data_IF_206552102176
#
_entry.id   IF_206552102176
#
_cell.length_a   1.000
_cell.length_b   1.000
_cell.length_c   1.000
_cell.angle_alpha   90.00
_cell.angle_beta   90.00
_cell.angle_gamma   90.00
#
_symmetry.space_group_name_H-M   'P 1'
#
loop_
_entity.id
_entity.type
_entity.pdbx_description
1 polymer ?
#
# COMPACT_ATOMS: atom_id res chain seq x y z
N UNK A 1 27.84 8.77 -30.57
CA UNK A 1 26.80 8.10 -30.51
C UNK A 1 26.10 8.03 -29.05
N UNK A 2 25.36 9.33 -29.23
CA UNK A 2 24.94 9.43 -27.82
C UNK A 2 23.75 8.18 -27.84
N UNK A 3 23.40 7.33 -27.04
CA UNK A 3 23.08 6.22 -26.16
C UNK A 3 21.83 7.42 -25.42
N UNK A 4 20.72 7.16 -25.70
CA UNK A 4 19.51 7.77 -24.93
C UNK A 4 19.05 6.87 -24.16
N UNK A 5 19.58 7.10 -22.89
CA UNK A 5 19.47 6.17 -21.57
C UNK A 5 17.76 6.51 -21.76
N UNK A 6 16.98 5.13 -22.07
CA UNK A 6 15.38 5.52 -21.90
C UNK A 6 15.21 5.82 -20.36
N UNK A 7 14.77 6.29 -19.44
CA UNK A 7 14.51 6.18 -18.38
C UNK A 7 13.44 6.04 -17.82
N UNK A 8 13.35 4.76 -17.75
CA UNK A 8 11.98 4.04 -17.04
C UNK A 8 11.14 4.80 -16.56
N UNK A 9 9.49 5.16 -17.27
CA UNK A 9 8.72 5.65 -16.17
C UNK A 9 7.65 4.82 -15.77
N UNK A 10 7.56 4.62 -15.04
CA UNK A 10 6.27 3.32 -14.69
C UNK A 10 4.79 4.10 -15.29
N UNK A 11 3.68 2.83 -16.27
CA UNK A 11 2.60 3.41 -16.82
C UNK A 11 1.78 4.28 -15.74
N UNK A 12 1.33 3.65 -14.74
CA UNK A 12 0.72 4.35 -14.11
C UNK A 12 0.90 5.91 -13.93
N UNK A 13 2.34 5.97 -13.51
CA UNK A 13 2.37 7.17 -13.10
C UNK A 13 3.03 8.13 -14.81
N UNK A 14 2.98 7.79 -15.86
CA UNK A 14 2.94 8.09 -17.15
C UNK A 14 1.53 8.45 -17.10
N UNK A 15 0.48 7.69 -17.35
CA UNK A 15 -0.78 7.71 -17.27
C UNK A 15 -1.43 9.03 -16.23
N UNK A 16 -0.92 9.13 -14.72
CA UNK A 16 -0.75 10.22 -14.22
C UNK A 16 -0.46 11.36 -14.39
N UNK A 17 0.30 11.97 -14.94
CA UNK A 17 0.83 13.19 -15.95
C UNK A 17 0.31 13.74 -16.77
N UNK A 18 -0.08 12.69 -17.72
CA UNK A 18 -0.69 13.09 -19.04
C UNK A 18 -1.86 13.47 -18.89
N UNK A 19 -2.58 12.30 -18.22
CA UNK A 19 -4.32 12.86 -18.20
C UNK A 19 -5.00 12.71 -16.89
N UNK A 20 -4.61 12.16 -16.33
CA UNK A 20 -5.74 11.87 -14.73
C UNK A 20 -5.13 13.61 -13.78
N UNK A 21 -4.19 14.24 -13.89
CA UNK A 21 -3.82 15.48 -13.45
C UNK A 21 -4.82 16.52 -13.77
N UNK A 22 -4.74 16.58 -14.97
CA UNK A 22 -6.11 17.78 -15.76
C UNK A 22 -7.19 17.51 -15.36
N UNK A 23 -7.71 16.16 -15.44
CA UNK A 23 -9.02 15.98 -15.25
C UNK A 23 -9.43 16.18 -13.21
N UNK A 24 -8.27 15.65 -12.93
CA UNK A 24 -8.50 15.83 -11.09
C UNK A 24 -8.51 17.31 -10.64
N UNK A 25 -7.83 18.12 -11.94
CA UNK A 25 -8.09 19.40 -11.59
C UNK A 25 -9.15 20.16 -11.87
N UNK A 26 -9.47 20.15 -12.03
CA UNK A 26 -11.24 20.20 -13.45
C UNK A 26 -12.11 19.49 -12.10
N UNK A 27 -12.20 18.54 -11.87
CA UNK A 27 -13.08 17.79 -11.44
C UNK A 27 -12.95 18.61 -9.67
N UNK A 28 -11.94 18.97 -9.07
CA UNK A 28 -11.60 19.53 -7.63
C UNK A 28 -11.79 20.96 -8.18
N UNK A 29 -12.21 21.60 -9.07
CA UNK A 29 -12.15 23.21 -9.09
C UNK A 29 -10.76 23.83 -9.06
N UNK A 30 -9.16 23.56 -8.75
CA UNK A 30 -8.28 23.71 -8.35
C UNK A 30 -7.86 24.40 -9.60
N UNK A 31 -7.41 25.85 -9.20
CA UNK A 31 -7.08 26.97 -9.54
C UNK A 31 -4.74 26.58 -10.49
N UNK A 32 -4.89 26.08 -9.20
CA UNK A 32 -3.09 25.50 -9.82
C UNK A 32 -2.89 23.91 -10.00
N UNK A 33 -2.54 23.72 -10.79
CA UNK A 33 -1.85 21.79 -10.86
C UNK A 33 -1.17 21.74 -10.18
N UNK A 34 -0.69 22.30 -9.52
CA UNK A 34 0.15 21.92 -8.21
C UNK A 34 -0.14 21.66 -7.25
N UNK A 35 -1.64 22.14 -7.24
CA UNK A 35 -2.65 21.71 -5.40
C UNK A 35 -3.05 20.25 -6.00
N UNK A 36 -3.19 19.72 -7.29
CA UNK A 36 -3.29 18.47 -7.99
C UNK A 36 -3.41 17.25 -6.60
N UNK A 37 -3.85 16.86 -5.74
CA UNK A 37 -3.27 15.80 -5.17
C UNK A 37 -2.38 14.37 -5.24
N UNK A 38 -1.88 14.15 -4.84
CA UNK A 38 -0.79 13.19 -6.02
C UNK A 38 -0.46 11.79 -4.65
N UNK A 39 -0.18 10.83 -4.90
CA UNK A 39 0.42 9.70 -4.14
C UNK A 39 1.65 10.02 -3.53
N UNK A 40 2.36 10.48 -2.32
CA UNK A 40 3.49 9.93 -1.76
C UNK A 40 4.18 9.35 -1.25
N UNK A 41 3.80 7.79 -0.80
CA UNK A 41 4.25 6.89 -0.49
C UNK A 41 2.93 6.07 -0.15
N UNK A 42 3.51 4.93 -0.40
CA UNK A 42 2.83 3.53 0.05
C UNK A 42 3.90 2.71 1.63
N UNK A 43 2.48 2.63 2.39
CA UNK A 43 2.77 1.83 3.19
C UNK A 43 2.45 0.64 3.88
N UNK A 44 3.23 -0.47 3.85
CA UNK A 44 3.09 -2.13 3.82
C UNK A 44 3.69 -2.46 5.46
N UNK A 45 2.93 -3.06 5.80
CA UNK A 45 2.94 -3.56 7.29
C UNK A 45 2.20 -4.88 7.42
N UNK A 46 2.97 -5.67 8.32
CA UNK A 46 2.49 -6.92 8.51
C UNK A 46 2.71 -6.98 10.20
N UNK A 47 1.56 -7.19 10.94
CA UNK A 47 1.21 -7.14 12.13
C UNK A 47 1.71 -9.02 12.57
N UNK A 48 2.80 -9.16 13.19
CA UNK A 48 3.07 -10.79 13.97
C UNK A 48 2.83 -10.64 15.67
N UNK A 49 1.50 -10.50 15.20
CA UNK A 49 1.40 -10.58 17.15
C UNK A 49 1.83 -12.04 17.92
N UNK A 50 2.75 -13.50 17.13
CA UNK A 50 3.21 -14.22 17.82
C UNK A 50 4.72 -14.06 17.65
N UNK A 51 5.02 -13.09 16.60
CA UNK A 51 6.64 -12.58 17.03
C UNK A 51 6.90 -12.71 17.96
N UNK A 52 6.96 -12.25 19.51
CA UNK A 52 7.38 -12.08 20.74
C UNK A 52 8.14 -13.62 20.99
N UNK A 53 7.06 -14.46 20.60
CA UNK A 53 7.50 -15.89 21.32
C UNK A 53 8.44 -16.84 20.05
N UNK A 54 7.94 -16.97 19.17
CA UNK A 54 8.55 -17.19 17.52
C UNK A 54 9.28 -16.22 16.93
N UNK A 55 10.56 -16.63 16.69
CA UNK A 55 11.09 -15.31 15.92
C UNK A 55 11.12 -16.06 14.22
N UNK A 56 10.79 -16.95 13.86
CA UNK A 56 10.91 -17.51 13.01
C UNK A 56 9.24 -17.11 11.98
N UNK A 57 8.17 -16.49 12.57
CA UNK A 57 7.02 -15.85 12.10
C UNK A 57 7.63 -14.54 11.41
N UNK A 58 8.48 -13.86 12.53
CA UNK A 58 9.12 -12.18 12.03
C UNK A 58 9.86 -12.47 10.72
N UNK A 59 10.74 -13.72 10.78
CA UNK A 59 11.63 -13.86 9.57
C UNK A 59 10.91 -14.08 8.42
N UNK A 60 9.55 -15.06 8.59
CA UNK A 60 8.88 -15.12 7.18
C UNK A 60 8.15 -14.07 7.11
N UNK A 61 7.69 -13.13 7.87
CA UNK A 61 7.28 -11.89 7.27
C UNK A 61 8.30 -10.98 6.50
N UNK A 62 9.13 -10.77 7.34
CA UNK A 62 10.37 -10.02 7.06
C UNK A 62 10.49 -10.57 5.17
N UNK A 63 10.66 -12.09 4.61
CA UNK A 63 11.16 -12.52 3.37
C UNK A 63 9.79 -12.20 2.43
N UNK A 64 8.44 -12.34 2.66
CA UNK A 64 7.33 -12.05 2.56
C UNK A 64 7.25 -10.64 1.53
N UNK A 65 7.43 -9.38 2.70
CA UNK A 65 7.24 -8.28 2.66
C UNK A 65 9.08 -8.35 1.27
N UNK A 66 9.69 -8.43 1.98
CA UNK A 66 11.20 -8.13 0.84
C UNK A 66 10.51 -8.21 -0.55
N UNK A 67 9.93 -9.55 -0.52
CA UNK A 67 9.52 -10.54 -1.90
C UNK A 67 8.59 -9.21 -2.67
N UNK A 68 7.35 -9.02 -1.97
CA UNK A 68 6.14 -8.34 -2.73
C UNK A 68 6.65 -6.88 -3.17
N UNK A 69 7.71 -6.31 -2.05
CA UNK A 69 8.06 -4.76 -2.20
C UNK A 69 9.66 -4.47 -2.55
N UNK A 70 10.17 -5.62 -2.99
CA UNK A 70 11.67 -5.91 -3.64
C UNK A 70 12.84 -4.65 -2.64
N UNK A 71 12.25 -4.75 -1.35
CA UNK A 71 13.02 -3.24 -0.93
C UNK A 71 13.13 -4.31 1.11
N UNK A 72 14.17 -4.64 1.74
CA UNK A 72 14.09 -4.56 2.99
C UNK A 72 13.31 -3.63 3.77
N UNK A 73 12.52 -4.97 4.68
CA UNK A 73 11.65 -4.38 5.68
C UNK A 73 12.38 -3.95 6.74
N UNK A 74 11.92 -2.68 6.91
CA UNK A 74 12.24 -2.53 8.76
C UNK A 74 10.90 -3.40 10.00
N UNK A 75 11.67 -3.80 11.13
CA UNK A 75 11.30 -4.53 11.68
C UNK A 75 11.05 -3.49 12.75
N UNK A 76 9.39 -3.71 13.69
CA UNK A 76 8.84 -3.04 14.32
C UNK A 76 8.84 -3.29 15.70
N UNK A 77 9.19 -2.62 16.64
CA UNK A 77 9.65 -3.04 17.83
C UNK A 77 8.25 -2.49 18.68
N UNK A 78 8.29 -3.19 20.14
CA UNK A 78 6.97 -2.61 21.20
C UNK A 78 7.80 -1.60 21.64
N UNK A 79 6.69 -0.57 21.77
CA UNK A 79 6.99 0.75 22.20
C UNK A 79 6.39 1.11 24.29
N UNK A 80 5.52 0.06 24.23
CA UNK A 80 5.22 -0.20 25.65
C UNK A 80 5.29 -1.58 26.17
N UNK A 81 5.56 -1.86 27.00
CA UNK A 81 4.87 -3.36 27.88
C UNK A 81 3.67 -3.62 28.05
N UNK A 82 3.22 -4.20 27.38
CA UNK A 82 1.16 -5.05 27.82
C UNK A 82 1.28 -6.49 28.40
N UNK A 83 1.02 -6.05 29.24
CA UNK A 83 0.99 -7.99 30.21
C UNK A 83 0.08 -8.54 29.86
N UNK A 84 -0.96 -8.09 29.16
CA UNK A 84 -2.28 -8.78 28.71
C UNK A 84 -1.54 -9.64 27.46
N UNK A 85 -0.95 -8.94 26.85
CA UNK A 85 -0.59 -9.77 25.39
C UNK A 85 1.07 -10.41 25.56
N UNK A 86 1.25 -10.59 26.62
CA UNK A 86 3.00 -10.99 26.88
C UNK A 86 3.71 -10.24 26.42
N UNK A 87 3.82 -8.50 25.97
CA UNK A 87 4.30 -8.43 25.49
C UNK A 87 5.88 -7.34 26.60
N UNK A 88 6.89 -6.94 26.33
CA UNK A 88 7.79 -6.30 26.11
C UNK A 88 8.49 -5.24 25.74
N UNK A 89 8.81 -4.13 26.46
CA UNK A 89 9.08 -2.79 25.65
C UNK A 89 10.77 -3.50 24.91
N UNK A 90 10.78 -3.27 23.66
CA UNK A 90 11.72 -3.58 22.89
C UNK A 90 11.47 -4.50 21.57
N UNK A 91 10.47 -5.66 22.45
CA UNK A 91 10.00 -6.87 21.52
C UNK A 91 9.51 -6.80 20.22
N UNK A 92 10.25 -7.71 19.12
CA UNK A 92 9.57 -7.33 17.85
C UNK A 92 8.24 -7.81 17.73
N UNK A 93 7.48 -7.20 17.01
CA UNK A 93 5.93 -7.22 16.95
C UNK A 93 5.12 -7.24 15.29
N UNK A 94 6.61 -6.97 14.32
CA UNK A 94 5.91 -6.75 13.48
C UNK A 94 6.83 -6.58 11.77
N UNK A 95 6.89 -6.15 10.93
CA UNK A 95 7.77 -5.43 10.05
C UNK A 95 6.87 -4.61 8.82
N UNK A 96 7.59 -3.65 8.63
CA UNK A 96 7.16 -2.19 7.79
C UNK A 96 8.01 -2.20 6.08
N UNK A 97 7.04 -1.48 5.36
CA UNK A 97 8.36 -0.95 4.53
C UNK A 97 7.80 0.12 3.90
N UNK A 98 8.23 1.15 3.52
CA UNK A 98 7.68 2.44 2.63
C UNK A 98 8.37 2.76 1.53
N UNK A 99 7.13 3.13 0.58
CA UNK A 99 7.78 2.28 -0.75
C UNK A 99 7.35 3.70 -1.47
N UNK A 100 8.61 4.61 -2.28
CA UNK A 100 8.07 5.53 -2.78
C UNK A 100 8.56 6.08 -4.08
N UNK A 101 8.36 7.24 -4.61
CA UNK A 101 9.39 7.21 -5.97
C UNK A 101 8.72 6.30 -7.22
N UNK A 102 9.42 6.01 -8.29
CA UNK A 102 8.91 5.03 -8.90
C UNK A 102 8.62 3.57 -8.51
N UNK A 103 9.48 2.88 -7.55
CA UNK A 103 8.76 1.82 -7.22
C UNK A 103 7.18 1.50 -6.38
N UNK A 104 7.25 3.15 -5.75
CA UNK A 104 5.69 3.03 -5.36
C UNK A 104 4.37 3.17 -6.32
N UNK A 105 4.67 3.88 -8.01
CA UNK A 105 3.83 3.84 -8.98
C UNK A 105 3.44 2.16 -9.30
N UNK A 106 5.12 1.49 -9.53
CA UNK A 106 4.83 0.05 -10.00
C UNK A 106 4.10 -0.71 -9.05
N UNK A 107 4.44 -0.41 -7.65
CA UNK A 107 3.63 -1.06 -6.53
C UNK A 107 2.02 -1.01 -6.88
N UNK A 108 1.44 0.14 -7.21
CA UNK A 108 0.27 0.98 -7.36
C UNK A 108 -0.33 0.15 -8.41
N UNK A 109 0.08 0.00 -9.43
CA UNK A 109 -0.07 -0.75 -10.35
C UNK A 109 -0.40 -2.53 -10.84
N UNK A 110 0.60 -2.93 -9.84
CA UNK A 110 0.67 -4.29 -9.65
C UNK A 110 -0.52 -4.65 -8.50
N UNK A 111 -0.30 -3.49 -7.34
CA UNK A 111 -1.81 -3.33 -6.78
C UNK A 111 -3.01 -3.83 -7.38
N UNK A 112 -3.56 -2.64 -8.19
CA UNK A 112 -4.38 -2.34 -9.28
C UNK A 112 -5.27 -3.92 -10.12
N UNK A 113 -4.11 -3.99 -10.95
CA UNK A 113 -4.21 -4.89 -12.08
C UNK A 113 -4.05 -6.15 -11.59
N UNK A 114 -3.25 -6.68 -10.69
CA UNK A 114 -3.51 -7.81 -10.25
C UNK A 114 -4.06 -8.65 -9.19
N UNK A 115 -3.60 -7.68 -7.96
CA UNK A 115 -3.66 -8.31 -6.54
C UNK A 115 -5.20 -8.04 -5.91
N UNK A 116 -5.60 -6.71 -6.43
CA UNK A 116 -7.02 -6.67 -6.35
C UNK A 116 -7.73 -7.51 -6.78
N UNK A 117 -8.16 -8.07 -8.20
CA UNK A 117 -8.84 -9.00 -8.87
C UNK A 117 -8.46 -10.46 -8.34
N UNK A 118 -7.31 -10.63 -7.39
CA UNK A 118 -7.48 -11.78 -6.86
C UNK A 118 -7.55 -12.42 -5.88
N UNK A 119 -8.09 -11.31 -5.02
CA UNK A 119 -8.86 -11.20 -3.08
C UNK A 119 -10.23 -12.03 -3.49
N UNK A 120 -10.17 -13.00 -2.59
CA UNK A 120 -11.49 -13.53 -2.47
C UNK A 120 -12.47 -13.15 -2.22
N UNK A 121 -13.71 -13.26 -2.74
CA UNK A 121 -15.39 -12.75 -2.70
C UNK A 121 -15.00 -11.17 -2.33
N UNK A 122 -14.03 -10.30 -3.49
CA UNK A 122 -13.92 -8.76 -3.60
C UNK A 122 -14.86 -8.06 -3.86
N UNK A 123 -15.53 -7.11 -3.46
CA UNK A 123 -16.95 -6.62 -3.57
C UNK A 123 -16.86 -4.80 -3.27
N UNK A 124 -15.30 -4.95 -3.53
CA UNK A 124 -15.06 -3.15 -3.49
C UNK A 124 -14.11 -2.75 -2.57
N UNK A 125 -13.33 -1.89 -2.03
CA UNK A 125 -12.83 -1.38 -1.00
C UNK A 125 -13.65 -0.19 -0.41
N UNK A 126 -13.37 -0.02 1.28
CA UNK A 126 -14.63 0.34 2.12
C UNK A 126 -14.09 1.77 1.83
N UNK A 127 -15.17 3.02 1.07
CA UNK A 127 -14.86 4.60 0.97
C UNK A 127 -14.87 4.94 2.28
N UNK A 128 -15.21 4.91 3.69
CA UNK A 128 -14.91 5.31 5.00
C UNK A 128 -13.74 4.73 5.61
N UNK A 129 -12.79 4.46 5.10
CA UNK A 129 -11.48 3.71 5.66
C UNK A 129 -9.99 5.07 5.55
N UNK A 130 -10.36 5.81 5.09
CA UNK A 130 -10.11 7.60 4.84
C UNK A 130 -9.49 8.06 6.28
N UNK A 131 -8.37 9.02 6.78
CA UNK A 131 -7.79 8.99 8.17
C UNK A 131 -9.01 10.68 8.52
N UNK A 132 -9.73 11.53 7.35
CA UNK A 132 -9.28 12.59 7.57
C UNK A 132 -8.81 13.68 6.87
N UNK A 133 -7.74 12.86 6.28
CA UNK A 133 -6.44 13.81 5.71
C UNK A 133 -5.72 13.22 4.56
N UNK A 134 -6.85 12.82 4.04
CA UNK A 134 -6.71 12.09 2.40
C UNK A 134 -6.13 10.91 2.02
N UNK A 135 -5.38 10.43 3.33
CA UNK A 135 -5.13 9.13 3.29
C UNK A 135 -5.53 8.00 3.78
N UNK A 136 -5.51 6.88 2.79
CA UNK A 136 -6.15 5.53 2.98
C UNK A 136 -5.41 4.62 3.32
N UNK A 137 -6.07 3.20 3.90
CA UNK A 137 -5.56 2.44 4.40
C UNK A 137 -6.67 1.17 4.55
N UNK A 138 -6.40 -0.12 3.81
CA UNK A 138 -7.12 -1.23 3.97
C UNK A 138 -6.29 -2.42 4.21
N UNK A 139 -6.67 -3.53 4.71
CA UNK A 139 -6.19 -4.96 4.97
C UNK A 139 -6.13 -5.77 3.65
N UNK A 140 -5.28 -6.91 3.37
CA UNK A 140 -5.75 -7.65 2.75
C UNK A 140 -5.08 -8.90 3.40
N UNK A 141 -6.33 -9.99 3.59
CA UNK A 141 -5.89 -11.11 4.16
C UNK A 141 -4.90 -12.05 4.36
N UNK A 142 -4.46 -12.20 3.18
CA UNK A 142 -3.59 -13.41 2.22
C UNK A 142 -2.07 -12.26 1.89
N UNK A 143 -1.50 -12.58 2.29
CA UNK A 143 -0.11 -12.49 0.92
C UNK A 143 -0.02 -13.39 -0.16
N UNK A 144 -0.83 -14.51 -0.54
CA UNK A 144 -0.81 -14.82 -1.54
C UNK A 144 -1.35 -14.43 -2.82
N UNK A 145 -2.15 -13.59 -2.70
CA UNK A 145 -2.97 -12.46 -3.59
C UNK A 145 -1.65 -12.27 -4.31
N UNK A 146 -0.33 -11.95 -3.83
CA UNK A 146 0.85 -11.15 -4.21
C UNK A 146 0.99 -12.22 -5.39
N UNK A 147 1.67 -12.30 -6.41
CA UNK A 147 2.02 -12.95 -8.02
C UNK A 147 3.77 -13.34 -7.52
N UNK A 148 4.65 -12.50 -6.69
CA UNK A 148 5.76 -12.82 -6.42
C UNK A 148 6.14 -14.02 -5.06
N UNK A 149 4.67 -14.25 -4.75
CA UNK A 149 4.85 -14.73 -3.70
C UNK A 149 4.31 -16.33 -3.92
N UNK A 150 5.34 -17.59 -3.85
CA UNK A 150 5.33 -18.63 -3.97
C UNK A 150 4.54 -19.74 -3.03
N UNK A 151 3.80 -20.21 -3.58
CA UNK A 151 3.00 -21.32 -2.03
C UNK A 151 3.31 -22.32 -1.66
N UNK A 152 4.40 -22.37 -2.27
CA UNK A 152 5.55 -23.86 -1.63
C UNK A 152 6.02 -23.01 -0.57
N UNK A 153 6.74 -21.85 -0.63
CA UNK A 153 7.41 -20.96 0.16
C UNK A 153 6.86 -20.62 1.39
N UNK A 154 5.92 -20.46 1.69
CA UNK A 154 4.63 -19.60 2.84
C UNK A 154 4.84 -21.38 3.78
N UNK A 155 5.35 -20.58 4.86
CA UNK A 155 5.01 -21.31 6.21
C UNK A 155 3.86 -20.92 6.47
N UNK A 156 3.10 -19.64 6.80
CA UNK A 156 2.20 -19.24 7.44
C UNK A 156 1.18 -18.23 6.67
N UNK A 157 -0.16 -18.34 6.64
CA UNK A 157 -1.03 -17.35 5.72
C UNK A 157 -0.77 -16.19 6.96
N UNK A 158 -0.76 -14.72 6.16
CA UNK A 158 -0.48 -13.66 7.02
C UNK A 158 -0.94 -12.71 6.48
N UNK A 159 -1.87 -11.61 7.05
CA UNK A 159 -2.51 -10.50 6.51
C UNK A 159 -1.72 -9.33 6.64
N UNK A 160 -1.72 -7.94 6.18
CA UNK A 160 -0.95 -6.90 5.62
C UNK A 160 -2.03 -5.95 5.52
N UNK A 161 -1.67 -4.74 6.07
CA UNK A 161 -2.08 -3.27 5.96
C UNK A 161 -1.31 -2.22 5.15
N UNK A 162 -2.15 -2.15 4.09
CA UNK A 162 -1.85 -1.57 2.75
C UNK A 162 -2.21 0.02 3.41
N UNK A 163 -1.49 1.30 3.10
CA UNK A 163 -1.82 2.55 3.51
C UNK A 163 -0.79 3.33 2.61
N UNK A 164 -1.66 3.83 1.47
CA UNK A 164 -1.68 4.88 0.85
C UNK A 164 -1.53 6.25 0.92
N UNK A 165 -0.41 6.92 1.43
CA UNK A 165 -0.70 8.19 1.73
C UNK A 165 -0.26 9.50 0.43
N UNK A 166 -1.27 9.71 0.75
CA UNK A 166 -1.26 11.35 -0.06
C UNK A 166 -0.91 12.39 -0.17
N UNK A 167 -1.22 13.58 -0.94
CA UNK A 167 -1.13 14.58 -1.01
C UNK A 167 -2.36 15.91 -0.74
N UNK A 168 -3.36 14.93 -0.72
CA UNK A 168 -4.88 15.90 -0.51
C UNK A 168 -4.88 15.99 0.59
N UNK A 169 -5.69 17.20 0.95
CA UNK A 169 -5.93 18.37 2.27
C UNK A 169 -6.84 17.13 3.08
N UNK A 170 -7.77 16.81 2.40
CA UNK A 170 -9.07 16.01 2.70
C UNK A 170 -9.45 14.56 2.39
N UNK A 171 -10.35 13.94 2.48
CA UNK A 171 -10.91 12.44 2.02
C UNK A 171 -11.73 12.60 0.97
N UNK A 172 -11.70 13.96 0.38
CA UNK A 172 -12.64 14.32 -0.53
C UNK A 172 -11.81 14.01 -1.88
N UNK A 173 -11.04 14.85 -1.70
CA UNK A 173 -9.36 15.52 -2.64
C UNK A 173 -8.69 13.70 -2.73
N UNK A 174 -8.28 13.04 -1.70
CA UNK A 174 -7.67 11.40 -1.80
C UNK A 174 -8.73 10.55 -2.42
N UNK A 175 -9.97 10.64 -2.04
CA UNK A 175 -11.02 9.52 -2.91
C UNK A 175 -11.23 9.62 -4.43
N UNK A 176 -10.92 11.32 -4.86
CA UNK A 176 -10.98 11.50 -6.32
C UNK A 176 -9.59 11.08 -7.31
N UNK A 177 -8.57 11.44 -6.18
CA UNK A 177 -7.23 10.34 -6.64
C UNK A 177 -6.82 8.62 -6.79
N UNK A 178 -7.77 8.20 -5.86
CA UNK A 178 -7.63 6.95 -5.91
C UNK A 178 -8.82 6.37 -6.68
N UNK A 179 -9.47 6.81 -6.50
CA UNK A 179 -10.96 6.81 -7.87
C UNK A 179 -10.33 6.90 -9.12
N UNK A 180 -9.54 7.74 -9.73
CA UNK A 180 -9.24 8.35 -11.09
C UNK A 180 -8.01 7.56 -11.48
N UNK A 181 -7.19 6.70 -10.38
CA UNK A 181 -6.19 5.96 -10.47
C UNK A 181 -6.84 4.52 -11.00
N UNK A 182 -7.98 4.43 -10.54
CA UNK A 182 -8.90 3.03 -10.98
C UNK A 182 -9.14 2.12 -9.67
N UNK A 183 -9.43 2.78 -8.41
CA UNK A 183 -9.53 2.35 -7.32
C UNK A 183 -11.00 1.68 -7.58
N UNK A 184 -11.22 0.37 -6.82
CA UNK A 184 -12.48 -0.17 -7.18
C UNK A 184 -12.95 0.31 -5.50
N UNK A 185 -14.00 1.21 -5.17
CA UNK A 185 -14.67 1.70 -4.20
C UNK A 185 -16.27 1.17 -4.29
N UNK A 186 -16.44 0.20 -2.98
CA UNK A 186 -17.68 -0.10 -3.05
C UNK A 186 -18.91 1.34 -3.16
N UNK A 187 -19.89 0.69 -3.94
CA UNK A 187 -20.70 1.62 -3.97
C UNK A 187 -21.50 1.53 -2.77
N UNK A 188 -22.06 2.88 -1.99
CA UNK A 188 -22.92 2.79 -0.61
C UNK A 188 -24.35 2.44 -1.68
N UNK A 189 -24.85 1.61 -1.21
CA UNK A 189 -26.19 1.09 -1.69
C UNK A 189 -26.86 -0.31 -2.06
N UNK A 190 -25.55 -1.03 -2.35
CA UNK A 190 -25.54 -2.32 -2.70
C UNK A 190 -26.00 -3.25 -0.83
#
# INVERSE_FOLDING_TARGET
MTTATTTYMPRLKERYRGELRERLRDELGLTNIMQVPLPEKVVVNMGTGEAPRDAKVLDGAIKDLATITGQKPAVRKARKSIATFKIREGMPVGASVTVRGDRMWDFLDRLLSIVLPRIRDFRGLNPASFDGRGNYTFGVTEQLVFPEIDYDDVDATRGMDITIVTTAKDDEGGRALLAALGFPFRQQGS
#
